data_IF_798011109365
#
_entry.id   IF_798011109365
#
_cell.length_a   1.000
_cell.length_b   1.000
_cell.length_c   1.000
_cell.angle_alpha   90.00
_cell.angle_beta   90.00
_cell.angle_gamma   90.00
#
_symmetry.space_group_name_H-M   'P 1'
#
loop_
_entity.id
_entity.type
_entity.pdbx_description
1 polymer ?
#
# COMPACT_ATOMS: atom_id res chain seq x y z
N UNK A 1 12.22 8.80 20.94
CA UNK A 1 12.31 9.29 19.66
C UNK A 1 12.99 8.04 18.86
N UNK A 2 12.42 7.38 18.34
CA UNK A 2 13.02 6.60 16.97
C UNK A 2 13.81 7.49 16.12
N UNK A 3 14.90 7.01 15.69
CA UNK A 3 16.02 8.27 14.75
C UNK A 3 15.21 7.64 13.81
N UNK A 4 14.97 8.93 12.58
CA UNK A 4 14.81 8.70 11.44
C UNK A 4 15.70 7.58 10.40
N UNK A 5 15.77 6.04 10.48
CA UNK A 5 16.04 5.58 9.28
C UNK A 5 17.18 5.79 8.17
N UNK A 6 18.59 5.89 8.57
CA UNK A 6 19.34 6.44 7.38
C UNK A 6 19.22 6.28 5.99
N UNK A 7 19.12 5.26 5.73
CA UNK A 7 18.64 4.65 4.43
C UNK A 7 17.10 5.00 3.49
N UNK A 8 16.79 6.09 4.51
CA UNK A 8 15.14 7.11 4.13
C UNK A 8 15.93 8.70 3.95
N UNK A 9 16.55 9.01 4.11
CA UNK A 9 17.74 10.05 4.20
C UNK A 9 17.86 10.24 2.58
N UNK A 10 18.64 9.20 2.25
CA UNK A 10 18.99 9.20 1.00
C UNK A 10 18.27 8.46 -0.45
N UNK A 11 17.02 8.06 -0.31
CA UNK A 11 16.02 8.17 -1.17
C UNK A 11 15.96 9.11 -1.57
N UNK A 12 15.83 9.03 -3.54
CA UNK A 12 15.69 10.48 -4.51
C UNK A 12 13.85 10.39 -3.88
N UNK A 13 13.17 11.72 -4.22
CA UNK A 13 11.99 12.19 -3.93
C UNK A 13 11.01 10.86 -5.03
N UNK A 14 11.19 11.11 -6.09
CA UNK A 14 10.66 10.00 -7.08
C UNK A 14 10.57 8.57 -6.18
N UNK A 15 11.41 8.15 -6.05
CA UNK A 15 11.49 7.07 -4.98
C UNK A 15 10.77 6.53 -3.69
N UNK A 16 10.85 7.93 -2.46
CA UNK A 16 10.13 7.50 -1.57
C UNK A 16 8.45 7.20 -1.59
N UNK A 17 7.87 7.48 -2.68
CA UNK A 17 6.55 6.94 -2.73
C UNK A 17 6.37 5.59 -2.31
N UNK A 18 7.33 4.68 -2.93
CA UNK A 18 7.14 3.38 -2.60
C UNK A 18 7.50 2.72 -1.43
N UNK A 19 7.98 3.56 0.00
CA UNK A 19 7.97 4.02 1.22
C UNK A 19 6.87 3.29 2.15
N UNK A 20 5.72 4.13 1.27
CA UNK A 20 4.33 4.00 2.08
C UNK A 20 3.33 3.07 1.55
N UNK A 21 3.82 2.07 2.00
CA UNK A 21 3.43 0.36 1.84
C UNK A 21 2.49 0.18 3.31
N UNK A 22 1.29 -0.24 2.79
CA UNK A 22 0.76 -0.49 3.72
C UNK A 22 -0.22 -2.01 3.64
N UNK A 23 -0.41 -3.19 4.60
CA UNK A 23 -0.44 -4.35 4.62
C UNK A 23 -2.62 -4.09 4.14
N UNK A 24 -2.61 -5.11 3.48
CA UNK A 24 -3.93 -4.91 2.36
C UNK A 24 -5.05 -5.99 4.00
N UNK A 25 -5.92 -6.32 3.96
CA UNK A 25 -6.89 -6.49 4.77
C UNK A 25 -7.05 -8.12 4.33
N UNK A 26 -7.02 -9.02 4.61
CA UNK A 26 -6.95 -10.63 3.98
C UNK A 26 -8.38 -10.86 2.73
N UNK A 27 -9.06 -10.15 2.72
CA UNK A 27 -10.07 -10.01 1.72
C UNK A 27 -9.85 -9.51 0.80
N UNK A 28 -9.12 -8.93 0.73
CA UNK A 28 -8.10 -7.74 -0.76
C UNK A 28 -6.96 -7.93 -1.07
N UNK A 29 -6.14 -9.46 0.07
CA UNK A 29 -5.11 -9.79 -0.11
C UNK A 29 -5.64 -10.95 -1.14
N UNK A 30 -6.77 -11.62 -0.90
CA UNK A 30 -7.24 -12.93 -1.75
C UNK A 30 -7.53 -12.09 -3.33
N UNK A 31 -8.63 -11.08 -3.02
CA UNK A 31 -8.51 -10.35 -4.54
C UNK A 31 -7.71 -10.22 -5.64
N UNK A 32 -6.82 -9.76 -4.92
CA UNK A 32 -5.93 -9.04 -5.75
C UNK A 32 -4.14 -9.70 -5.75
N UNK A 33 -4.10 -11.19 -4.36
CA UNK A 33 -2.77 -11.17 -4.97
C UNK A 33 -1.59 -10.83 -4.18
N UNK A 34 -1.91 -9.82 -3.88
CA UNK A 34 -1.03 -8.93 -2.76
C UNK A 34 -1.24 -8.92 -1.58
N UNK A 35 0.48 -8.52 -0.82
CA UNK A 35 0.23 -8.31 0.54
C UNK A 35 0.26 -6.61 0.94
N UNK A 36 0.92 -6.22 0.20
CA UNK A 36 0.89 -4.67 0.58
C UNK A 36 0.61 -4.14 -0.52
N UNK A 37 0.30 -2.73 -0.25
CA UNK A 37 -0.24 -1.84 -1.15
C UNK A 37 0.59 -0.40 -1.45
N UNK A 38 0.79 0.42 -1.80
CA UNK A 38 1.06 1.88 -1.36
C UNK A 38 -0.46 2.41 -1.11
N UNK A 39 -0.50 3.19 -0.30
CA UNK A 39 -1.43 4.36 0.16
C UNK A 39 -1.34 5.40 -0.21
N UNK A 40 -2.68 5.59 -1.14
CA UNK A 40 -3.09 7.03 -1.59
C UNK A 40 -3.79 7.55 -0.71
N UNK A 41 -4.39 9.06 -1.23
CA UNK A 41 -5.27 9.92 -0.78
C UNK A 41 -6.81 9.06 -1.01
N UNK A 42 -7.70 9.12 0.20
CA UNK A 42 -9.09 8.58 -0.59
C UNK A 42 -9.52 7.05 0.28
N UNK A 43 -8.19 6.22 0.36
CA UNK A 43 -8.25 4.58 0.71
C UNK A 43 -9.10 4.85 1.86
N UNK A 44 -9.75 3.65 2.56
CA UNK A 44 -10.18 3.34 3.80
C UNK A 44 -9.06 2.51 4.87
N UNK A 45 -8.90 3.15 5.81
CA UNK A 45 -7.32 2.40 6.64
C UNK A 45 -8.22 1.76 7.63
N UNK A 46 -7.74 1.06 8.43
CA UNK A 46 -7.99 1.15 9.97
C UNK A 46 -6.54 0.96 10.44
N UNK A 47 -6.30 2.00 11.47
CA UNK A 47 -5.19 2.27 12.39
C UNK A 47 -5.04 0.71 13.28
N UNK A 48 -3.53 -0.18 13.05
CA UNK A 48 -3.13 -1.82 14.14
C UNK A 48 -2.75 -1.34 15.34
N UNK A 49 -1.79 -0.18 15.48
CA UNK A 49 -0.73 0.48 16.92
C UNK A 49 -1.07 1.71 16.86
N UNK A 50 -0.87 1.64 18.72
CA UNK A 50 -0.97 3.37 18.85
C UNK A 50 -2.04 3.47 19.56
N UNK A 51 -2.12 4.67 20.15
CA UNK A 51 -3.29 5.57 20.62
C UNK A 51 -4.53 5.60 20.02
N UNK A 52 -4.80 5.32 19.06
CA UNK A 52 -5.82 4.89 17.70
C UNK A 52 -6.25 3.89 17.48
N UNK A 53 -5.73 2.72 18.20
CA UNK A 53 -5.49 1.54 17.40
C UNK A 53 -7.29 1.19 17.33
N UNK A 54 -7.88 0.27 16.29
CA UNK A 54 -8.98 -0.05 16.05
C UNK A 54 -9.87 1.45 14.97
N UNK A 55 -9.36 2.20 15.01
CA UNK A 55 -10.08 3.57 14.10
C UNK A 55 -10.12 3.35 13.18
N UNK A 56 -11.03 3.32 12.13
CA UNK A 56 -11.43 3.39 10.90
C UNK A 56 -11.40 5.00 10.58
N UNK A 57 -10.77 4.94 9.64
CA UNK A 57 -11.39 6.82 8.32
C UNK A 57 -10.61 6.41 6.82
N UNK A 58 -10.70 7.31 6.12
CA UNK A 58 -9.93 7.48 4.88
C UNK A 58 -9.24 8.27 4.96
N UNK A 59 -8.09 8.41 4.01
CA UNK A 59 -6.79 8.79 4.21
C UNK A 59 -6.77 10.50 3.78
N UNK A 60 -6.78 11.77 4.26
CA UNK A 60 -7.00 12.63 3.66
C UNK A 60 -5.89 13.19 3.28
N UNK A 61 -4.74 13.11 3.72
CA UNK A 61 -2.90 13.46 3.39
C UNK A 61 -2.09 12.31 2.99
N UNK A 62 -1.23 12.25 2.56
CA UNK A 62 0.11 11.80 2.37
C UNK A 62 1.11 12.42 2.37
N UNK A 63 1.94 12.00 3.22
CA UNK A 63 3.42 12.68 3.45
C UNK A 63 4.19 11.92 3.24
N UNK A 64 4.87 12.26 2.00
CA UNK A 64 5.90 11.21 1.37
C UNK A 64 7.18 11.04 2.37
N UNK A 65 7.64 12.07 2.76
CA UNK A 65 9.24 11.99 3.09
C UNK A 65 8.93 11.52 4.79
N UNK A 66 8.26 11.40 5.41
CA UNK A 66 7.92 10.79 6.69
C UNK A 66 7.16 9.28 6.53
N UNK A 67 6.70 8.97 5.34
CA UNK A 67 5.60 7.99 5.55
C UNK A 67 5.04 8.06 6.15
N UNK A 68 4.08 9.15 6.39
CA UNK A 68 2.86 8.83 7.38
C UNK A 68 1.78 9.37 6.90
N UNK A 69 0.49 9.53 7.39
CA UNK A 69 -0.73 9.48 6.54
C UNK A 69 -1.38 10.05 7.48
N UNK A 70 -2.39 11.09 7.13
CA UNK A 70 -3.15 11.54 7.76
C UNK A 70 -4.89 11.15 7.45
N UNK A 71 -5.38 10.77 8.67
CA UNK A 71 -6.47 9.61 8.54
C UNK A 71 -7.94 10.69 8.72
N UNK A 72 -8.77 10.94 8.35
CA UNK A 72 -10.22 11.74 8.59
C UNK A 72 -10.57 10.83 10.17
N UNK A 73 -10.82 11.96 10.85
CA UNK A 73 -11.50 11.41 12.45
C UNK A 73 -10.26 11.42 13.23
N UNK A 74 -9.15 11.34 12.78
CA UNK A 74 -7.96 11.65 13.99
C UNK A 74 -6.91 12.86 13.92
N UNK A 75 -7.69 13.21 14.99
CA UNK A 75 -6.90 14.84 15.35
C UNK A 75 -6.98 14.58 16.80
N UNK A 76 -5.76 15.84 17.26
CA UNK A 76 -5.64 16.12 19.04
C UNK A 76 -6.21 17.44 18.98
N UNK A 77 -6.58 17.81 19.91
CA UNK A 77 -7.00 19.64 20.41
C UNK A 77 -5.32 20.24 20.79
N UNK A 78 -5.11 21.10 20.24
CA UNK A 78 -4.50 22.26 20.78
C UNK A 78 -4.03 23.03 21.86
N UNK A 79 -3.43 23.03 22.78
CA UNK A 79 -3.67 23.62 24.16
C UNK A 79 -4.06 24.94 24.00
N UNK A 80 -3.50 25.78 22.82
CA UNK A 80 -3.98 27.36 22.18
C UNK A 80 -5.41 27.46 21.67
N UNK A 81 -5.99 26.08 21.77
CA UNK A 81 -7.21 26.33 20.62
C UNK A 81 -7.06 25.62 18.99
N UNK A 82 -7.96 25.12 18.40
CA UNK A 82 -7.94 24.40 17.53
C UNK A 82 -7.71 22.74 17.38
N UNK A 83 -7.91 22.23 15.87
CA UNK A 83 -7.95 20.79 16.20
C UNK A 83 -6.25 20.70 15.10
N UNK A 84 -5.73 19.34 15.78
CA UNK A 84 -4.42 19.13 14.58
C UNK A 84 -4.58 17.62 14.39
N UNK A 85 -4.34 17.51 12.92
CA UNK A 85 -4.38 16.29 12.08
C UNK A 85 -3.23 15.52 12.75
N UNK A 86 -3.21 14.16 13.47
CA UNK A 86 -1.85 13.20 14.26
C UNK A 86 -1.71 12.37 12.37
N UNK A 87 -0.26 12.67 12.60
CA UNK A 87 0.63 12.06 11.71
C UNK A 87 0.43 10.26 12.16
N UNK A 88 0.30 9.23 11.12
CA UNK A 88 0.62 8.03 11.69
C UNK A 88 1.37 7.46 10.31
N UNK A 89 1.94 6.63 10.78
CA UNK A 89 3.45 5.88 9.97
C UNK A 89 2.31 4.66 8.90
N UNK A 90 2.47 4.65 7.72
CA UNK A 90 1.67 3.59 6.78
C UNK A 90 2.08 2.34 7.31
N UNK A 91 3.08 2.01 8.22
CA UNK A 91 3.55 0.44 8.44
C UNK A 91 2.28 0.41 9.90
N UNK A 92 2.09 1.12 10.20
CA UNK A 92 0.71 1.40 11.59
C UNK A 92 -0.46 1.25 11.14
N UNK A 93 -0.72 0.99 9.64
CA UNK A 93 -2.42 0.92 9.17
C UNK A 93 -2.30 -0.38 8.16
N UNK A 94 -3.29 -1.19 8.55
CA UNK A 94 -3.90 -1.40 7.37
C UNK A 94 -4.90 -1.25 6.48
N UNK A 95 -5.19 -1.51 5.02
CA UNK A 95 -5.96 -0.44 4.07
C UNK A 95 -7.18 -2.15 4.22
N UNK A 96 -8.22 -1.29 4.10
CA UNK A 96 -9.54 -2.09 4.18
C UNK A 96 -10.51 -1.72 2.81
N UNK A 97 -10.35 -0.76 2.53
CA UNK A 97 -10.70 -0.18 1.14
C UNK A 97 -9.86 0.65 -0.17
N UNK A 98 -9.71 0.36 -1.19
CA UNK A 98 -9.04 0.78 -1.83
C UNK A 98 -10.14 1.96 -2.86
N UNK A 99 -8.94 3.08 -3.46
CA UNK A 99 -9.87 4.31 -4.34
C UNK A 99 -8.96 3.54 -5.63
N UNK A 100 -10.06 3.18 -6.37
CA UNK A 100 -9.95 3.14 -7.50
C UNK A 100 -10.00 3.93 -8.90
N UNK A 101 -10.46 5.35 -8.22
CA UNK A 101 -10.70 6.50 -9.27
C UNK A 101 -9.61 6.65 -10.31
N UNK A 102 -8.21 5.89 -10.00
CA UNK A 102 -7.13 6.26 -10.63
C UNK A 102 -7.18 4.95 -11.64
N UNK A 103 -6.91 5.24 -12.92
CA UNK A 103 -7.21 3.84 -14.09
C UNK A 103 -6.08 3.53 -13.85
N UNK A 104 -4.87 4.02 -13.86
CA UNK A 104 -3.62 3.35 -13.43
C UNK A 104 -3.48 2.34 -12.38
N UNK A 105 -3.42 2.83 -11.12
CA UNK A 105 -3.62 1.80 -10.23
C UNK A 105 -4.55 0.67 -10.33
N UNK A 106 -5.83 0.69 -10.93
CA UNK A 106 -6.75 -0.33 -10.99
C UNK A 106 -6.01 -1.15 -12.00
N UNK A 107 -5.40 -0.88 -13.12
CA UNK A 107 -4.79 -1.50 -14.08
C UNK A 107 -3.67 -2.12 -13.42
N UNK A 108 -2.90 -1.54 -12.81
CA UNK A 108 -1.77 -2.57 -12.01
C UNK A 108 -2.33 -3.88 -10.95
N UNK A 109 -3.63 -3.16 -10.36
CA UNK A 109 -3.83 -4.30 -9.76
C UNK A 109 -4.33 -5.44 -10.17
N UNK A 110 -5.11 -5.37 -11.32
CA UNK A 110 -5.62 -6.00 -12.14
C UNK A 110 -5.04 -7.11 -13.20
N UNK A 111 -3.65 -6.00 -13.63
CA UNK A 111 -2.96 -6.73 -14.55
C UNK A 111 -1.74 -7.89 -13.93
N UNK A 112 -1.56 -7.75 -12.56
CA UNK A 112 -0.58 -8.60 -11.62
C UNK A 112 -1.33 -10.20 -11.79
N UNK A 113 -2.42 -10.47 -11.60
CA UNK A 113 -3.15 -11.72 -12.32
C UNK A 113 -2.93 -12.08 -13.63
N UNK A 114 -2.96 -11.47 -14.70
CA UNK A 114 -2.97 -11.94 -15.95
C UNK A 114 -1.07 -12.19 -16.45
N UNK A 115 -0.19 -11.55 -15.99
CA UNK A 115 1.33 -12.17 -16.01
C UNK A 115 1.82 -12.98 -15.07
N UNK A 116 1.04 -13.58 -14.36
CA UNK A 116 0.91 -14.71 -13.62
C UNK A 116 0.46 -15.92 -14.92
N UNK A 117 -0.34 -15.88 -15.43
CA UNK A 117 -0.82 -16.85 -16.33
C UNK A 117 -0.07 -17.03 -17.67
N UNK A 118 0.18 -15.50 -17.94
CA UNK A 118 1.16 -16.01 -19.66
C UNK A 118 2.71 -16.88 -18.66
N UNK A 119 3.31 -16.54 -17.76
CA UNK A 119 4.35 -16.82 -17.25
C UNK A 119 3.97 -18.54 -17.60
N UNK A 120 2.88 -18.93 -16.69
CA UNK A 120 2.78 -20.51 -16.93
C UNK A 120 2.22 -21.07 -18.07
N UNK A 121 1.47 -20.63 -19.13
CA UNK A 121 1.58 -21.20 -20.63
C UNK A 121 2.62 -21.11 -21.22
N UNK A 122 3.81 -20.04 -21.62
CA UNK A 122 5.11 -20.26 -21.79
C UNK A 122 6.05 -20.98 -21.42
N UNK A 123 5.82 -21.61 -20.18
CA UNK A 123 6.91 -22.70 -19.59
C UNK A 123 6.16 -24.30 -20.22
N UNK A 124 4.32 -24.23 -20.19
CA UNK A 124 3.78 -25.58 -20.65
C UNK A 124 4.57 -25.92 -22.03
N UNK A 125 4.60 -24.63 -22.65
CA UNK A 125 4.37 -24.11 -24.37
C UNK A 125 6.13 -24.64 -24.36
N UNK A 126 7.40 -24.48 -23.74
CA UNK A 126 8.20 -24.93 -23.56
C UNK A 126 8.97 -26.10 -23.59
N UNK A 127 8.12 -26.89 -22.31
CA UNK A 127 8.38 -27.94 -21.98
C UNK A 127 7.84 -29.15 -23.08
N UNK A 128 6.42 -28.72 -23.91
CA UNK A 128 6.09 -29.52 -24.86
C UNK A 128 7.02 -29.76 -25.83
N UNK A 129 7.76 -28.44 -26.43
CA UNK A 129 7.96 -28.35 -27.45
C UNK A 129 9.59 -29.12 -27.73
N UNK A 130 9.91 -29.44 -25.99
CA UNK A 130 11.26 -30.36 -25.61
C UNK A 130 11.35 -31.91 -25.89
N UNK A 131 9.94 -32.33 -25.85
CA UNK A 131 9.13 -34.01 -26.05
C UNK A 131 9.39 -34.00 -27.42
N UNK A 132 8.86 -32.81 -27.78
CA UNK A 132 8.74 -33.48 -29.53
C UNK A 132 9.84 -33.47 -30.27
N UNK A 133 11.33 -32.51 -29.72
CA UNK A 133 12.35 -32.75 -30.09
C UNK A 133 13.25 -33.93 -29.88
N UNK A 134 13.13 -34.91 -29.06
CA UNK A 134 13.70 -36.10 -28.72
C UNK A 134 13.09 -37.35 -29.38
N UNK A 135 12.10 -37.47 -30.19
CA UNK A 135 11.67 -38.66 -31.18
C UNK A 135 12.41 -38.80 -31.90
#
# INVERSE_FOLDING_TARGET
>A
MRGINPKLMHVPKHRRDRLIGAVLEDSLRSQYGRKNIRVVKGDSVRVLRGEYKGVEGKVDKVTTERATLHIEGIQREKVKGGQVKVPIHSSNVMVIGLNLDDKYRSGRLQGTGREKSRSSEKNSERDNKKEEGNA
#
